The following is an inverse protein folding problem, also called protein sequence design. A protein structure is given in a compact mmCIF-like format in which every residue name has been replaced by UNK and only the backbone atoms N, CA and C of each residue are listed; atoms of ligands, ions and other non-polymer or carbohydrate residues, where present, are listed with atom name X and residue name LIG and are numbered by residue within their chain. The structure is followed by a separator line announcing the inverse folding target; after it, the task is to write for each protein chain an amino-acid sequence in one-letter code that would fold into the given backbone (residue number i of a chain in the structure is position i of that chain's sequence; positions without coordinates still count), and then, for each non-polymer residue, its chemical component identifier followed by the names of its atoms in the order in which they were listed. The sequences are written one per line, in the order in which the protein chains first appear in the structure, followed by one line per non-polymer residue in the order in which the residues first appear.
data_IF_451508668636
#
_entry.id   IF_451508668636
#
_cell.length_a   1.000
_cell.length_b   1.000
_cell.length_c   1.000
_cell.angle_alpha   90.00
_cell.angle_beta   90.00
_cell.angle_gamma   90.00
#
_symmetry.space_group_name_H-M   'P 1'
#
loop_
_entity.id
_entity.type
_entity.pdbx_description
1 polymer ?
#
# COMPACT_ATOMS: atom_id res chain seq x y z
N UNK A 1 -6.83 -26.54 29.48
CA UNK A 1 -6.14 -25.12 29.91
C UNK A 1 -4.81 -25.06 28.73
N UNK A 2 -3.86 -23.76 29.24
CA UNK A 2 -2.62 -23.91 28.41
C UNK A 2 -1.52 -24.44 29.03
N UNK A 3 -0.69 -24.83 29.03
CA UNK A 3 0.58 -25.53 29.50
C UNK A 3 0.97 -24.20 30.71
N UNK A 4 1.70 -24.57 31.82
CA UNK A 4 3.05 -24.05 32.34
C UNK A 4 3.49 -23.54 31.88
N UNK A 5 3.61 -22.05 31.87
CA UNK A 5 4.47 -21.75 31.85
C UNK A 5 4.29 -20.97 29.58
N UNK A 6 3.10 -21.27 29.04
CA UNK A 6 2.90 -20.24 28.25
C UNK A 6 1.55 -19.09 28.40
N UNK A 7 1.09 -18.34 27.34
CA UNK A 7 0.60 -17.97 27.77
C UNK A 7 -0.02 -17.39 26.99
N UNK A 8 -1.76 -16.93 27.42
CA UNK A 8 -2.71 -17.11 26.94
C UNK A 8 -2.84 -16.06 26.28
N UNK A 9 -3.09 -15.95 24.69
CA UNK A 9 -3.41 -14.68 24.05
C UNK A 9 -5.23 -14.59 23.25
N UNK A 10 -5.58 -13.42 23.52
CA UNK A 10 -6.78 -13.22 22.97
C UNK A 10 -6.52 -12.04 22.18
N UNK A 11 -7.25 -12.74 21.08
CA UNK A 11 -7.12 -11.63 19.68
C UNK A 11 -8.69 -11.23 19.16
N UNK A 12 -9.23 -9.69 18.77
CA UNK A 12 -10.31 -9.56 18.79
C UNK A 12 -10.70 -10.02 17.15
N UNK A 13 -10.10 -10.85 16.45
CA UNK A 13 -10.12 -11.22 15.10
C UNK A 13 -11.80 -11.46 14.48
N UNK A 14 -11.34 -11.50 13.43
CA UNK A 14 -12.63 -12.35 12.39
C UNK A 14 -12.02 -14.56 12.47
N UNK A 15 -12.76 -14.42 12.03
CA UNK A 15 -13.16 -16.39 12.16
C UNK A 15 -12.06 -17.10 11.66
N UNK A 16 -12.10 -15.82 10.00
CA UNK A 16 -10.83 -17.10 9.12
C UNK A 16 -9.54 -16.21 9.59
N UNK A 17 -9.41 -15.06 10.03
CA UNK A 17 -8.31 -14.43 10.28
C UNK A 17 -7.56 -14.54 12.15
N UNK A 18 -8.31 -15.44 13.04
CA UNK A 18 -8.17 -16.13 14.15
C UNK A 18 -6.64 -16.23 14.37
N UNK A 19 -6.09 -16.97 13.44
CA UNK A 19 -4.94 -17.90 13.39
C UNK A 19 -4.34 -17.00 13.00
N UNK A 20 -4.02 -16.26 12.30
CA UNK A 20 -2.79 -15.26 11.53
C UNK A 20 -2.22 -14.26 12.55
N UNK A 21 -3.36 -13.68 13.19
CA UNK A 21 -3.51 -12.74 14.34
C UNK A 21 -3.16 -13.02 15.67
N UNK A 22 -3.42 -15.08 16.03
CA UNK A 22 -2.68 -15.26 17.17
C UNK A 22 -1.14 -15.70 16.53
N UNK A 23 -0.73 -16.07 15.49
CA UNK A 23 0.43 -16.19 15.02
C UNK A 23 1.44 -14.40 14.97
N UNK A 24 0.89 -13.59 14.91
CA UNK A 24 1.68 -12.26 14.85
C UNK A 24 1.21 -11.84 16.83
N UNK A 25 0.53 -12.24 17.17
CA UNK A 25 0.37 -11.72 18.78
C UNK A 25 1.51 -12.83 19.13
N UNK A 26 1.92 -14.08 19.30
CA UNK A 26 2.97 -15.11 19.87
C UNK A 26 4.21 -14.54 19.00
N UNK A 27 4.11 -14.20 17.20
CA UNK A 27 5.57 -13.67 16.70
C UNK A 27 5.88 -12.19 17.82
N UNK A 28 5.30 -11.31 18.19
CA UNK A 28 5.09 -10.28 18.63
C UNK A 28 6.17 -10.43 20.07
N UNK A 29 5.78 -11.92 20.50
CA UNK A 29 6.37 -11.98 22.11
C UNK A 29 7.76 -13.09 21.97
N UNK A 30 7.83 -13.19 20.28
CA UNK A 30 9.56 -14.24 20.38
C UNK A 30 8.68 -15.63 19.96
N UNK A 31 7.92 -16.07 20.25
CA UNK A 31 6.94 -17.54 20.43
C UNK A 31 6.03 -17.51 19.53
N UNK A 32 5.86 -19.33 19.08
CA UNK A 32 5.17 -20.10 17.84
C UNK A 32 3.84 -20.27 18.85
N UNK A 33 2.79 -20.35 18.01
CA UNK A 33 1.29 -20.17 18.65
C UNK A 33 1.30 -21.50 19.00
N UNK A 34 1.20 -22.52 19.85
CA UNK A 34 1.74 -23.73 20.48
C UNK A 34 0.23 -24.58 20.54
N UNK A 35 -0.98 -23.97 20.46
CA UNK A 35 -2.58 -24.56 20.82
C UNK A 35 -3.41 -23.10 20.46
N UNK A 36 -4.41 -23.48 19.16
CA UNK A 36 -5.65 -22.68 19.07
C UNK A 36 -6.31 -23.17 19.69
N UNK A 37 -7.34 -22.61 20.43
CA UNK A 37 -8.54 -22.82 21.37
C UNK A 37 -9.52 -21.94 20.80
N UNK A 38 -10.59 -22.26 21.24
CA UNK A 38 -12.13 -21.77 21.14
C UNK A 38 -12.07 -20.09 20.22
N UNK A 39 -12.48 -19.79 19.65
CA UNK A 39 -12.76 -18.25 18.65
C UNK A 39 -12.32 -17.42 19.28
N UNK A 40 -10.78 -16.80 18.59
CA UNK A 40 -10.17 -15.86 19.44
C UNK A 40 -9.42 -16.24 20.33
N UNK A 41 -9.15 -17.23 20.68
CA UNK A 41 -8.11 -17.33 22.19
C UNK A 41 -6.93 -18.28 21.49
N UNK A 42 -5.76 -18.40 22.23
CA UNK A 42 -4.64 -19.02 21.51
C UNK A 42 -3.58 -19.57 22.65
N UNK A 43 -2.72 -20.41 23.19
CA UNK A 43 -1.53 -20.11 23.67
C UNK A 43 -0.36 -19.77 22.48
N UNK A 44 0.04 -19.30 23.34
CA UNK A 44 1.68 -19.05 22.74
C UNK A 44 2.85 -19.77 23.60
N UNK A 45 3.08 -20.68 22.99
CA UNK A 45 4.47 -21.68 23.39
C UNK A 45 5.33 -21.09 24.38
N UNK A 46 5.65 -21.97 25.22
CA UNK A 46 7.04 -21.31 26.52
C UNK A 46 8.12 -20.49 25.95
N UNK A 47 8.71 -19.40 26.04
CA UNK A 47 10.03 -18.98 25.26
C UNK A 47 10.73 -20.57 25.02
N UNK A 48 11.18 -20.36 23.52
CA UNK A 48 11.94 -21.35 23.61
C UNK A 48 13.47 -21.17 24.27
N UNK A 49 14.22 -21.89 24.83
CA UNK A 49 15.45 -21.41 25.32
C UNK A 49 16.52 -20.55 24.04
N UNK A 50 17.18 -19.80 23.72
CA UNK A 50 17.82 -19.22 22.97
C UNK A 50 18.72 -20.02 22.32
N UNK A 51 18.63 -20.01 21.02
CA UNK A 51 19.43 -21.55 20.06
C UNK A 51 20.93 -21.07 20.84
N UNK A 52 21.41 -22.28 20.93
CA UNK A 52 22.92 -22.54 22.26
C UNK A 52 23.96 -21.78 21.00
N UNK A 53 23.72 -22.19 19.63
CA UNK A 53 24.73 -21.50 18.92
C UNK A 53 23.77 -21.43 17.52
N UNK A 54 23.90 -20.18 16.92
CA UNK A 54 23.60 -20.05 15.49
C UNK A 54 23.90 -20.39 14.22
N UNK A 55 24.13 -21.20 13.32
CA UNK A 55 24.65 -20.80 11.99
C UNK A 55 24.34 -19.69 11.43
N UNK A 56 23.83 -18.96 11.91
CA UNK A 56 22.86 -17.37 11.30
C UNK A 56 23.99 -16.46 11.07
N UNK A 57 24.67 -16.23 10.09
CA UNK A 57 25.62 -15.18 10.03
C UNK A 57 24.70 -13.74 10.63
N UNK A 58 24.89 -13.57 12.03
CA UNK A 58 24.95 -12.22 12.42
C UNK A 58 24.99 -10.49 12.29
N UNK A 59 25.52 -10.84 11.00
CA UNK A 59 26.34 -9.65 10.73
C UNK A 59 25.58 -8.57 9.75
N UNK A 60 24.62 -9.62 9.39
CA UNK A 60 23.73 -8.56 8.17
C UNK A 60 22.06 -8.41 8.00
N UNK A 61 22.25 -6.89 8.99
CA UNK A 61 20.90 -6.51 8.76
C UNK A 61 20.47 -6.41 7.01
N UNK A 62 18.64 -6.21 6.45
CA UNK A 62 19.00 -5.92 5.44
C UNK A 62 20.07 -4.89 4.99
N UNK A 63 20.10 -3.88 3.48
CA UNK A 63 20.98 -3.12 3.30
C UNK A 63 20.32 -1.67 3.33
N UNK A 64 18.92 -1.43 3.44
CA UNK A 64 18.11 -0.77 3.87
C UNK A 64 17.93 -0.47 5.49
N UNK A 65 18.66 -1.37 6.22
CA UNK A 65 18.36 -1.44 7.59
C UNK A 65 19.51 -1.41 8.49
N UNK A 66 19.56 -0.09 9.27
CA UNK A 66 20.96 -0.24 9.95
C UNK A 66 21.05 -0.82 11.45
N UNK A 67 22.49 -1.63 11.87
CA UNK A 67 22.21 -2.02 13.02
C UNK A 67 22.91 -1.80 14.23
N UNK A 68 22.15 -2.37 15.04
CA UNK A 68 22.21 -1.81 16.58
C UNK A 68 23.06 -3.00 17.37
N UNK A 69 24.30 -3.12 17.97
CA UNK A 69 24.32 -4.35 18.82
C UNK A 69 24.64 -3.43 20.19
N UNK A 70 23.91 -4.59 21.28
CA UNK A 70 24.44 -3.95 22.82
C UNK A 70 24.28 -4.90 23.65
N UNK A 71 25.19 -4.85 24.85
CA UNK A 71 24.98 -5.93 25.94
C UNK A 71 24.33 -5.44 26.39
N UNK A 72 22.94 -6.09 27.62
CA UNK A 72 22.30 -6.00 28.31
C UNK A 72 23.18 -5.91 29.93
N UNK A 73 22.78 -4.80 31.01
CA UNK A 73 23.95 -5.11 32.26
C UNK A 73 23.01 -6.08 32.81
N UNK A 74 23.29 -7.31 32.82
CA UNK A 74 22.30 -8.34 34.34
C UNK A 74 22.84 -9.72 33.77
N UNK A 75 22.87 -10.65 34.50
CA UNK A 75 22.84 -12.42 34.35
C UNK A 75 22.12 -12.74 33.64
N UNK A 76 20.45 -12.10 33.67
CA UNK A 76 19.51 -12.83 32.91
C UNK A 76 19.59 -13.30 31.50
N UNK A 77 20.00 -14.13 31.22
CA UNK A 77 19.61 -15.03 29.66
C UNK A 77 18.19 -14.98 29.08
N UNK A 78 17.89 -13.69 29.48
CA UNK A 78 16.49 -13.60 28.91
C UNK A 78 16.24 -12.78 27.51
N UNK A 79 16.28 -13.51 26.44
CA UNK A 79 15.95 -12.62 25.20
C UNK A 79 14.84 -11.78 25.04
N UNK A 80 13.90 -11.20 26.00
CA UNK A 80 12.97 -10.18 25.92
C UNK A 80 13.82 -9.31 26.46
N UNK A 81 14.79 -8.83 27.07
CA UNK A 81 15.58 -7.88 27.17
C UNK A 81 16.36 -7.00 26.21
N UNK A 82 16.67 -7.99 24.78
CA UNK A 82 16.59 -7.51 24.11
C UNK A 82 15.49 -6.73 23.02
N UNK A 83 14.34 -7.13 23.04
CA UNK A 83 13.20 -6.69 22.56
C UNK A 83 13.13 -5.30 22.89
N UNK A 84 12.93 -4.76 24.57
CA UNK A 84 13.09 -3.55 24.92
C UNK A 84 14.26 -2.43 24.54
N UNK A 85 15.32 -3.21 24.53
CA UNK A 85 16.54 -2.51 24.02
C UNK A 85 16.94 -2.47 22.96
N UNK A 86 16.27 -3.26 21.86
CA UNK A 86 16.80 -3.02 20.37
C UNK A 86 15.10 -1.94 20.14
N UNK A 87 13.80 -1.84 20.94
CA UNK A 87 13.06 -0.63 20.93
C UNK A 87 13.61 0.69 20.78
N UNK A 88 13.91 0.49 22.23
CA UNK A 88 14.58 1.68 22.60
C UNK A 88 15.71 2.38 21.55
N UNK A 89 16.88 1.07 21.46
CA UNK A 89 17.86 2.04 20.11
C UNK A 89 17.43 2.48 19.32
N UNK A 90 16.49 2.00 18.47
CA UNK A 90 15.70 1.72 17.30
C UNK A 90 15.15 2.90 17.36
N UNK A 91 14.06 3.24 18.32
CA UNK A 91 13.55 4.87 18.38
C UNK A 91 13.69 5.54 18.39
N UNK A 92 15.60 5.93 19.35
CA UNK A 92 16.41 6.92 19.72
C UNK A 92 17.10 7.23 18.60
N UNK A 93 17.19 6.85 17.05
CA UNK A 93 16.90 6.64 15.75
C UNK A 93 16.34 7.57 14.63
N UNK A 94 15.02 7.42 15.49
CA UNK A 94 14.22 7.21 14.55
C UNK A 94 13.63 6.25 13.81
N UNK A 95 13.90 5.11 13.96
CA UNK A 95 13.82 4.36 13.38
C UNK A 95 12.76 3.14 14.18
N UNK A 96 12.30 1.95 13.26
CA UNK A 96 11.62 0.57 14.19
C UNK A 96 12.68 -0.58 14.31
N UNK A 97 12.17 -1.14 14.74
CA UNK A 97 12.89 -2.57 15.24
C UNK A 97 12.32 -3.21 13.74
N UNK A 98 13.09 -3.69 12.70
CA UNK A 98 13.06 -4.55 11.64
C UNK A 98 13.07 -6.24 11.85
N UNK A 99 14.08 -6.33 12.33
CA UNK A 99 14.07 -7.59 12.95
C UNK A 99 15.43 -8.00 14.00
N UNK A 100 15.88 -8.14 15.00
CA UNK A 100 15.83 -8.56 16.18
C UNK A 100 16.81 -10.07 15.94
N UNK A 101 18.43 -10.39 16.89
CA UNK A 101 18.79 -11.43 17.10
C UNK A 101 19.14 -11.41 18.40
N UNK A 102 19.55 -12.29 18.94
CA UNK A 102 19.35 -12.51 20.41
C UNK A 102 20.13 -13.95 20.55
N UNK A 103 21.19 -13.83 21.33
CA UNK A 103 22.44 -15.14 21.67
C UNK A 103 23.47 -14.69 22.25
N UNK A 104 24.40 -15.26 22.74
CA UNK A 104 25.77 -15.26 23.47
C UNK A 104 26.85 -15.41 22.56
N UNK A 105 27.54 -14.23 23.12
CA UNK A 105 28.92 -13.95 22.31
C UNK A 105 30.01 -14.12 23.78
N UNK A 106 30.72 -15.04 23.28
CA UNK A 106 31.84 -15.39 24.97
C UNK A 106 32.54 -16.27 24.23
N UNK A 107 34.21 -15.94 23.78
CA UNK A 107 35.38 -17.15 23.49
C UNK A 107 35.69 -18.47 24.63
N UNK A 108 35.25 -17.75 25.77
CA UNK A 108 35.63 -18.78 26.79
C UNK A 108 35.13 -18.44 28.58
N UNK A 109 34.64 -17.51 28.75
CA UNK A 109 34.67 -17.41 30.49
C UNK A 109 33.38 -16.74 30.80
N UNK A 110 32.86 -15.71 29.53
CA UNK A 110 31.31 -14.81 30.01
C UNK A 110 30.59 -15.16 28.75
N UNK A 111 29.92 -16.02 28.67
CA UNK A 111 28.85 -15.92 27.76
C UNK A 111 27.28 -14.72 28.41
N UNK A 112 28.35 -13.54 27.59
CA UNK A 112 27.85 -12.84 27.54
C UNK A 112 26.25 -12.69 26.87
N UNK A 113 24.86 -12.28 27.12
CA UNK A 113 24.02 -11.88 26.06
C UNK A 113 24.40 -10.82 25.34
N UNK A 114 23.75 -10.94 23.99
CA UNK A 114 24.39 -9.78 22.94
C UNK A 114 22.99 -10.12 22.13
N UNK A 115 22.34 -8.43 22.17
CA UNK A 115 21.26 -8.29 21.31
C UNK A 115 21.85 -7.39 19.99
N UNK A 116 21.37 -7.88 18.99
CA UNK A 116 21.64 -7.20 17.82
C UNK A 116 20.35 -6.72 17.01
N UNK A 117 20.06 -5.33 16.62
CA UNK A 117 18.95 -4.94 15.96
C UNK A 117 18.96 -4.38 15.04
N UNK A 118 18.35 -4.69 14.21
CA UNK A 118 18.22 -4.24 12.41
C UNK A 118 16.98 -3.23 12.40
N UNK A 119 17.79 -1.87 12.47
CA UNK A 119 16.96 -0.49 12.68
C UNK A 119 16.47 -0.51 11.39
N UNK A 120 15.02 -0.44 10.81
CA UNK A 120 14.44 -0.09 9.54
C UNK A 120 13.94 1.69 9.81
N UNK A 121 14.54 1.90 8.46
CA UNK A 121 13.67 3.52 8.97
C UNK A 121 12.61 3.81 9.02
N UNK A 122 12.07 4.53 9.90
CA UNK A 122 10.89 4.56 9.94
C UNK A 122 9.79 5.37 8.26
N UNK A 123 9.79 4.67 7.73
CA UNK A 123 8.90 5.68 6.40
C UNK A 123 7.80 5.97 7.25
N UNK A 124 8.11 7.75 7.26
CA UNK A 124 6.79 8.44 7.68
C UNK A 124 6.52 8.71 6.17
N UNK A 125 5.45 7.71 6.36
CA UNK A 125 4.03 7.39 5.51
C UNK A 125 3.61 9.02 6.42
N UNK A 126 4.19 10.48 5.63
CA UNK A 126 2.66 11.16 6.14
C UNK A 126 1.78 10.72 6.61
N UNK A 127 1.08 11.16 7.99
CA UNK A 127 0.09 10.53 8.08
C UNK A 127 -1.07 11.23 6.91
N UNK A 128 -1.57 10.44 6.30
CA UNK A 128 -3.16 10.70 5.42
C UNK A 128 -3.67 11.98 6.85
N UNK A 129 -3.80 13.17 6.24
CA UNK A 129 -4.50 14.51 6.41
C UNK A 129 -5.61 13.64 7.12
N UNK A 130 -6.04 14.24 8.33
CA UNK A 130 -6.81 13.87 8.85
C UNK A 130 -8.41 14.20 8.61
N UNK A 131 -9.19 13.22 8.54
CA UNK A 131 -10.41 13.03 7.61
C UNK A 131 -11.58 14.04 8.05
N UNK A 132 -11.22 15.21 6.67
CA UNK A 132 -12.46 16.06 6.60
C UNK A 132 -13.68 15.41 6.53
N UNK A 133 -14.48 16.05 7.31
CA UNK A 133 -16.07 16.26 7.08
C UNK A 133 -16.10 15.84 5.77
N UNK A 134 -17.13 14.62 5.59
CA UNK A 134 -17.54 14.56 4.22
C UNK A 134 -17.67 14.88 3.26
N UNK A 135 -16.98 15.84 2.70
CA UNK A 135 -16.74 16.86 1.68
C UNK A 135 -17.41 16.25 0.40
N UNK A 136 -18.69 16.39 -0.18
CA UNK A 136 -19.27 16.24 -1.12
C UNK A 136 -18.32 15.30 -2.11
N UNK A 137 -18.62 14.56 -2.88
CA UNK A 137 -17.87 13.87 -4.03
C UNK A 137 -17.26 15.32 -4.74
N UNK A 138 -15.90 15.36 -4.66
CA UNK A 138 -15.04 16.29 -5.83
C UNK A 138 -15.10 15.70 -7.09
N UNK A 139 -15.93 16.30 -7.94
CA UNK A 139 -16.12 15.75 -9.33
C UNK A 139 -14.62 15.16 -9.56
N UNK A 140 -14.85 14.46 -10.94
CA UNK A 140 -13.89 13.79 -11.69
C UNK A 140 -13.29 15.45 -12.64
N UNK A 141 -12.23 15.38 -12.63
CA UNK A 141 -12.19 16.51 -13.24
C UNK A 141 -13.17 16.04 -14.51
N UNK A 142 -14.22 17.04 -15.23
CA UNK A 142 -14.75 16.69 -16.34
C UNK A 142 -14.03 16.43 -16.70
N UNK A 143 -14.33 15.36 -17.80
CA UNK A 143 -13.73 15.51 -19.00
C UNK A 143 -14.42 16.91 -19.79
N UNK A 144 -13.14 17.54 -20.04
CA UNK A 144 -13.14 18.73 -20.89
C UNK A 144 -14.49 18.66 -22.08
N UNK A 145 -15.18 19.28 -21.51
CA UNK A 145 -16.58 18.77 -22.13
C UNK A 145 -17.10 20.19 -23.16
N UNK A 146 -16.01 20.15 -24.06
CA UNK A 146 -16.33 21.62 -24.94
C UNK A 146 -17.55 21.70 -25.72
N UNK A 147 -18.27 20.68 -25.32
CA UNK A 147 -19.90 20.72 -26.19
C UNK A 147 -20.74 21.38 -25.20
N UNK A 148 -21.50 21.68 -25.99
CA UNK A 148 -22.63 22.85 -25.11
C UNK A 148 -23.57 21.13 -24.54
N UNK A 149 -24.23 21.89 -22.85
CA UNK A 149 -25.52 21.11 -22.69
C UNK A 149 -26.57 20.49 -24.05
N UNK A 150 -26.48 19.46 -24.47
CA UNK A 150 -27.46 19.03 -25.22
C UNK A 150 -26.65 18.28 -26.80
N UNK A 151 -25.39 18.93 -27.02
CA UNK A 151 -24.52 18.40 -28.04
C UNK A 151 -24.02 16.72 -27.89
N UNK A 152 -24.09 15.91 -28.44
CA UNK A 152 -23.40 15.20 -28.71
C UNK A 152 -21.48 15.37 -28.85
N UNK A 153 -20.52 14.41 -27.58
CA UNK A 153 -19.48 14.30 -26.98
C UNK A 153 -18.85 13.18 -28.17
N UNK A 154 -18.01 13.74 -29.28
CA UNK A 154 -17.65 12.66 -29.86
C UNK A 154 -16.10 12.64 -29.56
N UNK A 155 -15.45 11.57 -29.08
CA UNK A 155 -13.66 11.43 -29.01
C UNK A 155 -13.24 10.04 -30.13
N UNK A 156 -11.82 10.28 -31.19
CA UNK A 156 -11.62 8.92 -31.57
C UNK A 156 -10.48 9.45 -31.61
N UNK A 157 -9.49 8.26 -31.94
CA UNK A 157 -8.06 8.51 -32.36
C UNK A 157 -7.59 8.37 -33.57
N UNK A 158 -6.89 9.54 -33.61
CA UNK A 158 -6.39 9.82 -35.47
C UNK A 158 -5.02 9.03 -35.66
N UNK A 159 -5.26 7.87 -36.87
CA UNK A 159 -4.31 7.38 -37.53
C UNK A 159 -3.38 8.25 -38.47
N UNK A 160 -3.71 9.79 -38.49
CA UNK A 160 -2.49 10.78 -39.30
C UNK A 160 -1.97 11.56 -38.90
N UNK A 161 -0.75 11.89 -39.02
CA UNK A 161 -0.19 13.07 -38.59
C UNK A 161 -0.54 13.93 -38.11
N UNK A 162 -1.53 14.19 -38.60
CA UNK A 162 -1.81 15.95 -39.04
C UNK A 162 -3.38 16.74 -38.52
N UNK A 163 -4.15 17.18 -38.25
CA UNK A 163 -5.23 17.53 -37.21
C UNK A 163 -5.98 17.77 -38.42
N UNK A 164 -5.54 18.41 -39.89
CA UNK A 164 -6.16 18.53 -40.78
C UNK A 164 -7.29 17.42 -41.16
N UNK A 165 -7.17 16.16 -40.80
CA UNK A 165 -8.06 14.93 -41.20
C UNK A 165 -9.05 14.85 -39.78
N UNK A 166 -8.94 15.86 -38.68
CA UNK A 166 -10.01 16.18 -37.55
C UNK A 166 -11.34 16.44 -38.51
N UNK A 167 -11.53 17.62 -38.65
CA UNK A 167 -12.37 18.31 -39.36
C UNK A 167 -13.07 17.32 -40.09
N UNK A 168 -13.09 16.45 -41.58
CA UNK A 168 -13.57 15.63 -42.40
C UNK A 168 -14.26 14.01 -41.46
N UNK A 169 -13.24 13.64 -40.19
CA UNK A 169 -13.92 12.81 -39.70
C UNK A 169 -14.87 13.44 -38.47
N UNK A 170 -14.53 14.16 -38.11
CA UNK A 170 -15.99 14.59 -37.29
C UNK A 170 -17.30 15.07 -38.14
N UNK A 171 -17.27 15.66 -39.12
CA UNK A 171 -18.48 15.37 -39.90
C UNK A 171 -18.96 14.34 -40.46
N UNK A 172 -18.15 13.22 -41.06
CA UNK A 172 -18.35 12.48 -41.09
C UNK A 172 -19.36 11.35 -39.99
N UNK A 173 -18.68 11.86 -38.31
CA UNK A 173 -19.50 10.32 -37.38
C UNK A 173 -20.72 11.72 -36.69
N UNK A 174 -20.50 13.07 -37.29
CA UNK A 174 -21.82 13.46 -36.65
C UNK A 174 -22.81 13.22 -37.83
N UNK A 175 -22.72 12.86 -38.83
CA UNK A 175 -23.64 12.90 -39.92
C UNK A 175 -24.26 11.69 -39.84
N UNK A 176 -23.30 10.67 -39.67
CA UNK A 176 -24.32 9.26 -39.55
C UNK A 176 -24.99 9.35 -38.12
N UNK A 177 -25.07 10.41 -37.18
CA UNK A 177 -26.31 11.04 -36.54
C UNK A 177 -26.88 11.66 -36.60
N UNK A 178 -27.16 12.21 -37.87
CA UNK A 178 -28.14 13.09 -38.31
C UNK A 178 -27.86 14.36 -37.76
N UNK A 179 -26.67 14.76 -36.75
CA UNK A 179 -26.32 16.01 -36.37
C UNK A 179 -25.44 16.62 -37.21
N UNK A 180 -25.21 18.13 -37.32
CA UNK A 180 -24.57 19.22 -37.43
C UNK A 180 -23.07 18.88 -36.50
N UNK A 181 -21.89 19.43 -37.11
CA UNK A 181 -21.02 20.28 -36.27
C UNK A 181 -20.36 21.04 -36.11
N UNK A 182 -20.61 21.40 -34.99
CA UNK A 182 -19.80 22.60 -34.26
C UNK A 182 -18.16 22.42 -33.69
N UNK A 183 -17.48 22.88 -32.80
CA UNK A 183 -16.40 23.22 -32.67
C UNK A 183 -15.20 21.74 -32.27
N UNK A 184 -14.60 22.02 -33.09
CA UNK A 184 -13.41 20.47 -33.06
C UNK A 184 -12.32 21.22 -31.94
N UNK A 185 -12.03 20.51 -31.34
CA UNK A 185 -10.52 20.33 -30.45
C UNK A 185 -9.71 19.38 -31.09
N UNK A 186 -8.30 19.78 -31.42
CA UNK A 186 -7.67 18.62 -32.11
C UNK A 186 -6.36 18.99 -31.18
N UNK A 187 -6.05 18.04 -30.59
CA UNK A 187 -4.94 17.69 -29.25
C UNK A 187 -3.78 17.12 -29.76
N UNK A 188 -2.55 17.87 -30.41
CA UNK A 188 -1.21 17.49 -30.67
C UNK A 188 -0.58 17.08 -29.70
N UNK A 189 0.03 15.66 -29.42
CA UNK A 189 0.50 14.64 -28.88
C UNK A 189 0.51 13.07 -28.81
N UNK A 190 1.74 12.32 -28.67
CA UNK A 190 1.05 11.19 -28.72
C UNK A 190 0.37 10.62 -27.54
N UNK A 191 -0.91 9.67 -27.22
CA UNK A 191 -1.53 9.31 -28.70
C UNK A 191 -2.72 10.84 -29.14
N UNK A 192 -2.67 10.91 -30.18
CA UNK A 192 -3.28 12.13 -31.65
C UNK A 192 -5.25 11.76 -30.68
N UNK A 193 -5.79 12.44 -30.32
CA UNK A 193 -7.10 12.82 -29.80
C UNK A 193 -8.09 14.01 -30.75
N UNK A 194 -9.06 13.54 -31.63
CA UNK A 194 -9.92 14.47 -32.41
C UNK A 194 -11.43 14.07 -31.30
N UNK A 195 -11.46 15.58 -30.62
CA UNK A 195 -12.17 15.68 -30.14
C UNK A 195 -13.50 17.02 -30.55
N UNK A 196 -14.41 16.13 -31.18
CA UNK A 196 -15.75 17.16 -32.08
C UNK A 196 -17.32 17.50 -31.03
N UNK A 197 -17.78 18.19 -31.51
CA UNK A 197 -19.42 18.40 -30.98
C UNK A 197 -20.12 17.84 -31.62
N UNK A 198 -21.42 17.19 -31.64
CA UNK A 198 -22.14 17.07 -32.65
C UNK A 198 -23.66 17.63 -32.53
N UNK A 199 -24.55 18.78 -32.88
CA UNK A 199 -25.73 18.93 -32.56
C UNK A 199 -26.39 18.83 -33.54
N UNK A 200 -27.69 18.30 -32.84
CA UNK A 200 -29.23 17.86 -33.60
C UNK A 200 -29.34 18.79 -34.66
N UNK A 201 -29.52 18.42 -36.04
CA UNK A 201 -29.15 19.28 -37.20
C UNK A 201 -30.88 19.35 -36.91
N UNK A 202 -31.48 20.52 -37.00
CA UNK A 202 -32.88 21.17 -37.32
C UNK A 202 -33.14 21.06 -38.88
N UNK A 203 -32.91 20.13 -39.51
CA UNK A 203 -32.88 19.88 -41.03
C UNK A 203 -34.23 19.91 -41.36
N UNK A 204 -35.30 20.79 -40.83
CA UNK A 204 -36.40 20.19 -41.05
C UNK A 204 -36.96 21.50 -41.76
N UNK A 205 -36.13 22.20 -42.28
CA UNK A 205 -36.09 23.24 -43.41
C UNK A 205 -35.52 24.09 -43.99
N UNK A 206 -35.46 23.19 -45.86
CA UNK A 206 -34.87 23.44 -46.60
C UNK A 206 -35.43 22.61 -47.29
N UNK A 207 -36.61 21.92 -47.77
CA UNK A 207 -36.43 21.90 -49.42
C UNK A 207 -36.54 23.05 -49.80
N UNK A 208 -35.85 23.13 -51.05
CA UNK A 208 -36.40 23.67 -52.35
C UNK A 208 -37.11 23.55 -52.84
N UNK A 209 -38.41 24.33 -52.71
CA UNK A 209 -39.96 24.39 -54.05
C UNK A 209 -39.07 24.94 -55.29
N UNK A 210 -39.19 23.30 -55.87
CA UNK A 210 -39.25 24.38 -57.24
C UNK A 210 -40.06 25.16 -57.94
N UNK A 211 -39.81 25.98 -58.53
CA UNK A 211 -40.54 26.97 -59.57
C UNK A 211 -39.37 27.51 -60.78
#
# INVERSE_FOLDING_TARGET
HCEPGETNVTTPSDINSCRMDLQTACGRQGRVVSKLRDIWQGCCQVPLPCPVKPPVKWSQCAATDTDKTFRPTGVKRDCHICQDGCKKKCDAIGARVGDQFCGFQGDTVFLGLVCTCCCREKTMIRPPAAPTTPALPTPLPAPDNICKPKDIFVAFQLGSRSCASCSPECEKKCLGMASSMVPIQCREGPPRKGKCCCTESNAAAALPLNG
#
